data_IF_909369542130
#
_entry.id   IF_909369542130
#
_cell.length_a   1.000
_cell.length_b   1.000
_cell.length_c   1.000
_cell.angle_alpha   90.00
_cell.angle_beta   90.00
_cell.angle_gamma   90.00
#
_symmetry.space_group_name_H-M   'P 1'
#
loop_
_entity.id
_entity.type
_entity.pdbx_description
1 polymer ?
#
# COMPACT_ATOMS: atom_id res chain seq x y z
N UNK A 1 -1.81 -15.82 0.24
CA UNK A 1 -0.67 -15.91 -0.51
C UNK A 1 -0.89 -14.39 -0.28
N UNK A 2 0.84 -13.68 0.24
CA UNK A 2 0.77 -12.33 0.56
C UNK A 2 2.27 -12.01 -0.90
N UNK A 3 1.88 -10.91 -1.69
CA UNK A 3 2.25 -10.55 -2.11
C UNK A 3 3.13 -9.09 -1.97
N UNK A 4 4.16 -8.81 -1.77
CA UNK A 4 5.14 -7.73 -1.24
C UNK A 4 6.38 -7.42 -2.48
N UNK A 5 6.11 -5.88 -2.78
CA UNK A 5 6.82 -5.82 -3.33
C UNK A 5 7.38 -3.86 -3.71
N UNK A 6 8.38 -3.56 -4.08
CA UNK A 6 8.74 -2.22 -4.23
C UNK A 6 9.39 -1.56 -5.17
N UNK A 7 7.45 -1.48 -5.94
CA UNK A 7 7.23 -1.19 -7.16
C UNK A 7 6.86 0.35 -6.93
N UNK A 8 7.72 1.62 -7.11
CA UNK A 8 7.30 2.60 -7.41
C UNK A 8 6.58 2.83 -8.47
N UNK A 9 5.99 1.69 -9.37
CA UNK A 9 4.62 1.97 -10.54
C UNK A 9 3.42 1.14 -9.69
N UNK A 10 2.55 2.38 -10.16
CA UNK A 10 1.00 1.80 -9.50
C UNK A 10 0.62 1.31 -10.78
N UNK A 11 0.87 -0.24 -10.54
CA UNK A 11 0.21 -1.09 -12.37
C UNK A 11 -1.00 -1.50 -11.48
N UNK A 12 -2.31 -0.83 -11.17
CA UNK A 12 -3.43 -0.97 -10.50
C UNK A 12 -4.31 -2.26 -11.19
N UNK A 13 -3.88 -2.52 -12.69
CA UNK A 13 -4.57 -3.70 -12.85
C UNK A 13 -3.95 -4.83 -12.74
N UNK A 14 -2.74 -5.02 -12.76
CA UNK A 14 -2.08 -6.45 -11.95
C UNK A 14 -2.44 -6.56 -10.28
N UNK A 15 -2.56 -5.17 -9.86
CA UNK A 15 -3.20 -5.37 -8.10
C UNK A 15 -4.58 -6.08 -8.16
N UNK A 16 -5.35 -5.37 -9.09
CA UNK A 16 -6.47 -6.01 -9.29
C UNK A 16 -6.82 -7.73 -9.73
N UNK A 17 -5.82 -7.97 -10.79
CA UNK A 17 -5.19 -9.26 -10.95
C UNK A 17 -4.97 -10.61 -9.58
N UNK A 18 -4.14 -9.78 -8.90
CA UNK A 18 -4.13 -10.40 -7.13
C UNK A 18 -5.41 -10.58 -6.45
N UNK A 19 -6.16 -9.67 -6.10
CA UNK A 19 -7.35 -9.66 -5.46
C UNK A 19 -8.39 -10.61 -6.28
N UNK A 20 -8.62 -10.86 -7.58
CA UNK A 20 -9.32 -11.58 -7.89
C UNK A 20 -8.92 -13.00 -7.78
N UNK A 21 -7.46 -13.54 -7.64
CA UNK A 21 -7.29 -14.77 -6.92
C UNK A 21 -7.39 -14.87 -5.87
N UNK A 22 -7.84 -13.84 -4.52
CA UNK A 22 -7.70 -13.77 -3.62
C UNK A 22 -6.51 -13.79 -2.65
N UNK A 23 -5.69 -13.35 -3.42
CA UNK A 23 -4.41 -12.87 -2.90
C UNK A 23 -4.12 -11.43 -2.27
N UNK A 24 -3.10 -11.79 -1.57
CA UNK A 24 -2.94 -10.25 -0.91
C UNK A 24 -2.16 -9.22 -1.67
N UNK A 25 -1.61 -7.93 -1.35
CA UNK A 25 -0.47 -7.35 -2.01
C UNK A 25 -0.19 -6.18 -1.08
N UNK A 26 0.91 -5.90 -0.81
CA UNK A 26 1.76 -4.66 -0.28
C UNK A 26 2.75 -3.73 -1.08
N UNK A 27 2.67 -2.66 -1.18
CA UNK A 27 3.13 -1.65 -1.91
C UNK A 27 3.54 -0.91 -1.97
N UNK A 28 4.73 0.14 -2.10
CA UNK A 28 4.88 1.26 -1.55
C UNK A 28 4.29 2.34 -2.60
N UNK A 29 3.54 3.73 -1.83
CA UNK A 29 2.65 4.44 -2.64
C UNK A 29 3.86 5.45 -2.44
N UNK A 30 3.97 6.71 -3.83
CA UNK A 30 4.20 7.62 -3.63
C UNK A 30 3.68 8.78 -2.75
N UNK A 31 4.75 10.13 -2.38
CA UNK A 31 3.48 10.92 -1.59
C UNK A 31 2.50 11.56 -2.49
N UNK A 32 2.35 11.78 -3.74
CA UNK A 32 1.86 12.39 -4.47
C UNK A 32 0.42 11.97 -5.28
N UNK A 33 0.54 10.20 -5.05
CA UNK A 33 -0.75 9.59 -5.28
C UNK A 33 -1.94 10.35 -5.07
N UNK A 34 -2.87 10.62 -6.51
CA UNK A 34 -3.86 10.92 -5.87
C UNK A 34 -4.87 9.95 -5.54
N UNK A 35 -5.35 9.71 -4.35
CA UNK A 35 -6.26 8.90 -3.63
C UNK A 35 -7.14 9.78 -2.75
N UNK A 36 -8.52 9.85 -3.05
CA UNK A 36 -9.50 10.30 -2.03
C UNK A 36 -9.81 8.73 -1.03
N UNK A 37 -9.96 10.16 0.45
CA UNK A 37 -9.86 9.21 1.96
C UNK A 37 -11.77 9.13 1.54
N UNK A 38 -12.03 7.41 2.43
CA UNK A 38 -12.47 7.28 2.78
C UNK A 38 -13.31 7.41 3.75
N UNK A 39 -12.16 6.24 4.53
CA UNK A 39 -12.61 6.20 6.24
C UNK A 39 -11.30 6.07 6.67
N UNK A 40 -11.34 6.57 8.06
CA UNK A 40 -10.06 5.90 9.04
C UNK A 40 -10.09 4.67 9.69
N UNK A 41 -9.47 3.81 9.25
CA UNK A 41 -9.34 2.91 9.87
C UNK A 41 -8.59 2.40 11.05
N UNK A 42 -8.12 3.08 12.10
CA UNK A 42 -6.35 3.32 12.78
C UNK A 42 -7.47 2.50 13.92
N UNK A 43 -6.72 1.36 14.49
CA UNK A 43 -7.31 0.58 15.76
C UNK A 43 -6.96 1.43 17.00
N UNK A 44 -7.33 2.10 17.97
CA UNK A 44 -6.98 2.77 19.31
C UNK A 44 -5.67 1.70 19.44
N UNK A 45 -4.40 1.92 20.13
CA UNK A 45 -3.62 1.48 20.44
C UNK A 45 -2.64 1.12 19.49
N UNK A 46 -2.98 1.47 18.20
CA UNK A 46 -1.82 1.48 17.18
C UNK A 46 -0.59 1.89 17.21
N UNK A 47 0.77 1.48 16.82
CA UNK A 47 1.65 1.93 17.35
C UNK A 47 2.23 3.81 17.11
N UNK A 48 2.94 3.73 17.39
CA UNK A 48 2.93 5.61 17.54
C UNK A 48 3.80 5.70 15.98
N UNK A 49 4.69 4.49 15.60
CA UNK A 49 5.16 5.09 14.31
C UNK A 49 3.78 5.03 13.06
N UNK A 50 2.85 4.58 13.39
CA UNK A 50 1.75 4.49 11.99
C UNK A 50 1.11 5.71 12.33
N UNK A 51 1.47 6.60 11.87
CA UNK A 51 1.20 7.88 11.43
C UNK A 51 -0.75 8.17 10.92
N UNK A 52 -0.87 6.85 10.18
CA UNK A 52 -2.19 6.94 9.28
C UNK A 52 -2.52 5.48 9.12
N UNK A 53 -3.65 5.20 9.05
CA UNK A 53 -4.32 3.92 8.74
C UNK A 53 -5.76 4.25 7.95
N UNK A 54 -5.93 3.94 6.89
CA UNK A 54 -7.26 4.54 6.33
C UNK A 54 -7.59 3.69 5.06
N UNK A 55 -8.64 3.81 5.09
CA UNK A 55 -9.57 3.23 3.42
C UNK A 55 -9.52 4.60 2.72
N UNK A 56 -8.81 4.37 1.00
CA UNK A 56 -9.13 5.10 0.27
C UNK A 56 -9.44 4.75 -1.29
N UNK A 57 -9.77 5.26 -1.76
CA UNK A 57 -10.13 5.22 -3.64
C UNK A 57 -8.84 5.75 -4.25
N UNK A 58 -8.68 5.22 -5.53
CA UNK A 58 -8.17 5.76 -6.54
C UNK A 58 -8.63 6.91 -6.95
N UNK A 59 -8.65 7.65 -7.53
CA UNK A 59 -9.78 9.07 -8.31
C UNK A 59 -9.34 8.83 -9.62
N UNK A 60 -8.29 7.93 -10.09
CA UNK A 60 -8.27 7.79 -11.61
C UNK A 60 -9.06 7.30 -12.28
N UNK A 61 -9.90 7.05 -12.77
CA UNK A 61 -10.96 6.30 -13.51
C UNK A 61 -10.28 5.48 -14.75
N UNK A 62 -9.46 6.43 -15.23
CA UNK A 62 -8.37 5.96 -16.41
C UNK A 62 -7.04 6.19 -16.61
N UNK A 63 -6.22 5.32 -16.07
CA UNK A 63 -4.95 5.19 -16.65
C UNK A 63 -4.29 6.51 -17.78
N UNK A 64 -2.49 6.60 -17.47
CA UNK A 64 -2.26 7.49 -17.96
C UNK A 64 -2.15 6.81 -19.69
N UNK A 65 -2.29 5.56 -20.03
CA UNK A 65 -2.75 4.54 -20.93
C UNK A 65 -3.84 4.46 -21.29
N UNK A 66 -4.81 5.71 -21.01
CA UNK A 66 -6.04 5.30 -21.26
C UNK A 66 -7.01 3.83 -21.38
N UNK A 67 -6.22 2.76 -20.27
CA UNK A 67 -6.80 1.64 -19.87
C UNK A 67 -7.55 2.36 -18.55
N UNK A 68 -9.02 1.25 -18.39
CA UNK A 68 -9.72 1.60 -17.55
C UNK A 68 -8.71 0.84 -15.95
N UNK A 69 -8.83 2.11 -15.44
CA UNK A 69 -8.29 1.09 -14.11
C UNK A 69 -9.05 0.69 -13.10
N UNK A 70 -9.49 -1.00 -13.45
CA UNK A 70 -9.47 -1.55 -12.33
C UNK A 70 -10.22 -2.01 -11.29
N UNK A 71 -9.14 -0.73 -10.42
CA UNK A 71 -9.49 -0.32 -8.68
C UNK A 71 -9.62 0.40 -8.58
N UNK A 72 -10.38 1.40 -9.68
CA UNK A 72 -10.94 2.79 -9.58
C UNK A 72 -12.27 2.96 -8.62
N UNK A 73 -13.01 2.18 -8.79
CA UNK A 73 -14.41 2.19 -7.59
C UNK A 73 -13.69 1.06 -6.68
N UNK A 74 -12.60 0.49 -6.41
CA UNK A 74 -12.66 -0.42 -4.83
C UNK A 74 -11.79 0.62 -4.00
N UNK A 75 -12.16 -0.04 -2.93
CA UNK A 75 -11.45 0.98 -1.64
C UNK A 75 -9.65 -0.24 -1.51
N UNK A 76 -9.00 0.78 -1.24
CA UNK A 76 -7.73 -0.10 -0.61
C UNK A 76 -7.26 0.57 0.08
N UNK A 77 -6.06 -0.23 1.07
CA UNK A 77 -6.38 0.57 3.06
C UNK A 77 -4.90 1.18 2.37
N UNK A 78 -4.36 2.41 3.06
CA UNK A 78 -3.23 3.11 2.69
C UNK A 78 -2.61 3.43 4.28
N UNK A 79 -1.51 2.77 4.77
CA UNK A 79 -0.93 2.90 6.00
C UNK A 79 0.25 3.63 6.11
N UNK A 80 0.43 5.05 6.63
CA UNK A 80 1.95 5.94 6.08
C UNK A 80 2.56 5.85 7.76
N UNK A 81 3.67 5.41 7.27
CA UNK A 81 4.55 4.68 8.82
C UNK A 81 5.90 5.95 8.66
N UNK A 82 5.73 6.54 9.64
CA UNK A 82 7.00 7.79 10.33
C UNK A 82 8.35 6.75 10.44
N UNK A 83 9.10 7.20 9.78
CA UNK A 83 10.41 6.59 9.72
C UNK A 83 12.01 8.22 10.10
N UNK A 84 12.36 7.34 11.40
CA UNK A 84 13.33 8.18 11.94
C UNK A 84 14.38 8.72 11.21
N UNK A 85 14.78 8.21 10.32
CA UNK A 85 16.25 8.07 9.56
C UNK A 85 15.76 8.63 8.19
N UNK A 86 14.24 9.15 7.57
CA UNK A 86 13.84 9.88 6.52
C UNK A 86 12.93 11.13 6.67
N UNK A 87 13.03 11.90 6.15
CA UNK A 87 12.75 13.06 6.24
C UNK A 87 10.69 13.20 5.55
N UNK A 88 10.75 11.98 4.50
CA UNK A 88 9.48 11.70 4.34
C UNK A 88 8.35 9.73 4.90
N UNK A 89 7.45 10.22 5.36
CA UNK A 89 6.73 8.72 5.77
C UNK A 89 6.99 7.55 4.82
N UNK A 90 6.97 6.70 5.34
CA UNK A 90 7.31 5.66 4.19
C UNK A 90 5.48 4.77 4.16
N UNK A 91 4.77 5.43 2.77
CA UNK A 91 3.23 5.03 2.32
C UNK A 91 3.18 3.65 1.95
N UNK A 92 2.35 3.07 2.69
CA UNK A 92 2.24 1.72 1.96
C UNK A 92 0.69 1.54 1.38
N UNK A 93 0.63 0.87 0.65
CA UNK A 93 -1.33 0.26 -0.16
C UNK A 93 -1.27 -1.35 0.06
N UNK A 94 -2.50 -1.43 0.50
CA UNK A 94 -2.43 -2.86 0.14
C UNK A 94 -4.27 -3.18 0.21
N UNK A 95 -4.51 -4.28 -0.27
CA UNK A 95 -6.19 -4.72 -0.32
C UNK A 95 -6.29 -5.68 1.18
N UNK A 96 -5.47 -5.47 2.10
CA UNK A 96 -5.41 -6.35 3.31
C UNK A 96 -5.89 -5.37 4.64
N UNK A 97 -7.20 -5.54 4.61
CA UNK A 97 -7.74 -4.89 5.96
C UNK A 97 -8.27 -5.86 7.05
N UNK A 98 -7.42 -7.29 6.79
CA UNK A 98 -7.31 -7.95 8.34
C UNK A 98 -6.34 -7.89 9.09
N UNK A 99 -5.30 -7.76 9.09
CA UNK A 99 -4.00 -7.21 9.36
C UNK A 99 -3.75 -6.45 10.28
N UNK A 100 -3.16 -6.17 11.34
CA UNK A 100 -2.59 -4.77 11.89
C UNK A 100 -1.76 -4.03 10.48
N UNK A 101 -1.60 -2.62 11.40
CA UNK A 101 -0.97 -1.89 10.32
C UNK A 101 0.50 -2.01 10.79
N UNK A 102 1.00 -2.76 11.76
CA UNK A 102 2.35 -3.11 11.89
C UNK A 102 2.87 -4.28 11.73
N UNK A 103 1.57 -5.53 11.34
CA UNK A 103 2.03 -6.71 9.97
C UNK A 103 2.27 -5.97 9.19
N UNK A 104 1.56 -5.43 8.53
CA UNK A 104 1.97 -4.91 7.21
C UNK A 104 3.32 -4.07 6.85
N UNK A 105 3.32 -3.35 7.89
CA UNK A 105 4.85 -2.40 8.13
C UNK A 105 5.93 -3.99 7.55
N UNK A 106 6.30 -4.64 8.44
CA UNK A 106 6.93 -5.56 9.36
C UNK A 106 7.01 -6.47 7.43
N UNK A 107 6.17 -7.09 6.95
CA UNK A 107 5.63 -7.83 5.64
C UNK A 107 6.54 -7.06 4.55
N UNK A 108 6.72 -5.61 4.68
CA UNK A 108 6.99 -4.58 3.80
C UNK A 108 8.71 -4.36 3.79
N UNK A 109 9.22 -4.96 5.21
CA UNK A 109 10.36 -3.81 5.80
C UNK A 109 11.36 -5.81 5.39
N UNK A 110 10.36 -7.18 5.94
CA UNK A 110 10.99 -8.23 5.37
C UNK A 110 11.64 -8.23 4.00
N UNK A 111 10.76 -7.94 3.33
CA UNK A 111 10.90 -8.33 1.91
C UNK A 111 11.78 -7.08 1.32
N UNK A 112 12.02 -5.86 1.75
CA UNK A 112 12.97 -5.03 1.52
C UNK A 112 14.46 -5.23 2.15
N UNK A 113 14.61 -6.28 3.31
CA UNK A 113 15.77 -6.61 3.53
C UNK A 113 16.23 -7.35 2.56
N UNK A 114 15.75 -8.36 2.21
CA UNK A 114 15.65 -9.24 1.05
C UNK A 114 16.62 -8.85 -0.21
N UNK A 115 15.79 -7.89 -0.98
CA UNK A 115 16.21 -6.70 -1.82
C UNK A 115 17.70 -6.79 -1.52
N UNK A 116 17.94 -5.89 -0.54
CA UNK A 116 19.26 -5.43 -0.19
C UNK A 116 20.79 -6.55 -0.16
N UNK A 117 20.05 -7.64 0.55
CA UNK A 117 21.00 -8.64 0.76
C UNK A 117 21.27 -9.42 -0.82
N UNK A 118 20.33 -9.29 -1.65
CA UNK A 118 20.50 -10.11 -3.19
C UNK A 118 21.58 -8.90 -4.60
N UNK A 119 21.69 -8.04 -3.64
CA UNK A 119 22.43 -6.93 -4.22
C UNK A 119 23.82 -6.80 -4.42
N UNK A 120 24.79 -7.55 -3.28
CA UNK A 120 26.12 -8.15 -2.82
C UNK A 120 26.70 -8.99 -3.54
#
# INVERSE_FOLDING_TARGET
MTYVFDKGYCDYNWWHQIDQVGAFFVTRLKKNANVEHVENIRKEGAADFIETDEAVLFGKKYLNTRRLNHYHDQAVRRVQIRRDDHDTPLILVTNDFSRSAEEIADLYKQRWQIELFSSG
#
